data_IF_638085480653
#
_entry.id   IF_638085480653
#
_cell.length_a   1.000
_cell.length_b   1.000
_cell.length_c   1.000
_cell.angle_alpha   90.00
_cell.angle_beta   90.00
_cell.angle_gamma   90.00
#
_symmetry.space_group_name_H-M   'P 1'
#
loop_
_entity.id
_entity.type
_entity.pdbx_description
1 polymer ?
#
# COMPACT_ATOMS: atom_id res chain seq x y z
N UNK A 1 -11.03 5.97 17.47
CA UNK A 1 -10.13 4.79 17.17
C UNK A 1 -8.90 4.80 17.30
N UNK A 2 -8.30 3.58 18.20
CA UNK A 2 -6.88 3.84 18.22
C UNK A 2 -5.96 3.29 16.91
N UNK A 3 -4.50 3.80 16.72
CA UNK A 3 -3.91 3.53 15.25
C UNK A 3 -3.66 1.72 15.84
N UNK A 4 -4.14 0.49 15.22
CA UNK A 4 -3.66 -0.14 14.87
C UNK A 4 -1.97 -0.31 14.86
N UNK A 5 -1.61 -1.41 15.85
CA UNK A 5 0.23 -1.70 15.93
C UNK A 5 1.17 -1.82 14.88
N UNK A 6 0.06 -2.25 14.10
CA UNK A 6 0.60 -2.61 12.48
C UNK A 6 0.77 -0.96 11.70
N UNK A 7 0.27 0.08 12.06
CA UNK A 7 0.62 1.14 11.50
C UNK A 7 1.60 1.78 12.25
N UNK A 8 2.17 1.77 13.07
CA UNK A 8 3.10 2.12 13.88
C UNK A 8 4.41 1.46 14.01
N UNK A 9 4.08 0.20 12.72
CA UNK A 9 5.74 -0.51 13.36
C UNK A 9 6.25 -0.06 11.42
N UNK A 10 5.01 0.22 10.54
CA UNK A 10 5.76 0.45 9.50
C UNK A 10 6.17 1.92 9.10
N UNK A 11 5.51 2.45 10.09
CA UNK A 11 6.26 4.34 10.52
C UNK A 11 7.26 4.07 11.14
N UNK A 12 7.88 3.34 11.93
CA UNK A 12 9.41 3.35 12.21
C UNK A 12 10.41 2.59 11.87
N UNK A 13 9.49 1.86 11.05
CA UNK A 13 10.64 0.98 10.13
C UNK A 13 11.06 1.76 9.17
N UNK A 14 10.19 2.94 8.09
CA UNK A 14 10.29 4.02 7.32
C UNK A 14 11.11 5.35 7.90
N UNK A 15 11.17 5.84 8.83
CA UNK A 15 11.87 6.64 9.25
C UNK A 15 12.82 6.63 9.79
N UNK A 16 13.57 5.31 10.03
CA UNK A 16 14.85 5.24 10.18
C UNK A 16 15.87 5.86 8.73
N UNK A 17 15.65 6.63 7.88
CA UNK A 17 16.70 6.32 7.01
C UNK A 17 16.01 7.91 6.22
N UNK A 18 16.29 9.01 6.07
CA UNK A 18 15.22 9.93 5.32
C UNK A 18 15.84 10.40 3.75
N UNK A 19 14.98 9.85 2.89
CA UNK A 19 15.37 10.24 1.22
C UNK A 19 15.50 11.84 0.94
N UNK A 20 16.99 12.51 0.39
CA UNK A 20 17.53 13.58 0.00
C UNK A 20 16.28 14.26 -0.68
N UNK A 21 16.31 15.36 -0.58
CA UNK A 21 15.60 16.47 -1.68
C UNK A 21 16.49 16.32 -2.60
N UNK A 22 16.44 16.13 -4.02
CA UNK A 22 16.97 16.93 -5.46
C UNK A 22 16.11 17.13 -6.28
N UNK A 23 15.73 18.55 -6.09
CA UNK A 23 14.65 19.16 -7.55
C UNK A 23 15.80 19.32 -8.48
N UNK A 24 15.06 18.19 -9.90
CA UNK A 24 15.52 18.45 -10.86
C UNK A 24 14.63 19.02 -12.07
N UNK A 25 14.26 20.44 -11.84
CA UNK A 25 13.39 20.89 -13.48
C UNK A 25 14.29 21.76 -13.94
N UNK A 26 14.47 21.76 -14.86
CA UNK A 26 15.07 22.33 -16.26
C UNK A 26 15.54 21.35 -17.36
N UNK A 27 14.35 21.93 -18.58
CA UNK A 27 14.81 21.73 -20.25
C UNK A 27 14.98 20.42 -20.27
N UNK A 28 13.71 19.84 -20.89
CA UNK A 28 14.09 18.69 -21.77
C UNK A 28 14.18 18.82 -23.34
N UNK A 29 14.10 20.13 -23.86
CA UNK A 29 13.62 19.99 -25.13
C UNK A 29 15.25 20.11 -26.19
N UNK A 30 16.05 19.52 -25.43
CA UNK A 30 17.88 19.30 -26.60
C UNK A 30 17.80 17.55 -26.00
N UNK A 31 17.33 17.19 -25.04
CA UNK A 31 18.10 15.81 -24.95
C UNK A 31 17.60 14.58 -25.85
N UNK A 32 16.95 14.50 -27.27
CA UNK A 32 17.06 14.06 -28.52
C UNK A 32 17.97 13.97 -29.30
N UNK A 33 18.50 15.51 -29.24
CA UNK A 33 20.30 15.39 -30.03
C UNK A 33 21.53 15.68 -29.46
N UNK A 34 21.35 15.03 -27.87
CA UNK A 34 22.51 14.28 -27.58
C UNK A 34 23.23 12.96 -28.21
N UNK A 35 24.22 12.47 -28.16
CA UNK A 35 24.83 11.26 -28.92
C UNK A 35 24.19 10.31 -27.71
N UNK A 36 23.91 9.27 -28.54
CA UNK A 36 23.25 8.20 -27.35
C UNK A 36 23.80 7.50 -26.45
N UNK A 37 25.47 7.81 -26.14
CA UNK A 37 25.59 7.47 -25.26
C UNK A 37 25.33 8.72 -23.75
N UNK A 38 25.63 9.77 -23.79
CA UNK A 38 25.18 10.94 -23.16
C UNK A 38 23.47 10.90 -22.60
N UNK A 39 22.87 10.58 -24.04
CA UNK A 39 21.36 9.78 -23.63
C UNK A 39 21.26 9.09 -22.52
N UNK A 40 22.19 7.77 -22.84
CA UNK A 40 21.80 6.31 -22.08
C UNK A 40 22.17 6.91 -20.40
N UNK A 41 23.80 7.52 -20.61
CA UNK A 41 23.83 8.50 -19.21
C UNK A 41 23.05 9.58 -17.94
N UNK A 42 22.78 9.90 -18.70
CA UNK A 42 21.18 10.91 -18.01
C UNK A 42 19.88 9.52 -17.80
N UNK A 43 19.70 8.58 -18.45
CA UNK A 43 18.56 7.61 -18.17
C UNK A 43 18.97 7.31 -16.85
N UNK A 44 20.28 6.78 -16.39
CA UNK A 44 20.98 5.68 -15.41
C UNK A 44 20.63 6.59 -14.24
N UNK A 45 20.50 7.84 -14.65
CA UNK A 45 20.34 8.87 -13.38
C UNK A 45 18.90 9.43 -13.22
N UNK A 46 17.87 8.49 -13.57
CA UNK A 46 16.50 8.67 -13.84
C UNK A 46 15.79 7.94 -12.60
N UNK A 47 14.88 8.45 -12.63
CA UNK A 47 14.20 7.70 -10.98
C UNK A 47 13.05 6.43 -11.65
N UNK A 48 12.94 5.31 -11.11
CA UNK A 48 12.03 4.48 -11.44
C UNK A 48 10.36 4.84 -11.86
N UNK A 49 10.33 5.72 -11.53
CA UNK A 49 9.50 6.41 -11.55
C UNK A 49 9.16 7.09 -13.10
N UNK A 50 10.51 7.86 -13.64
CA UNK A 50 11.26 8.92 -14.76
C UNK A 50 11.02 8.07 -16.01
N UNK A 51 11.66 6.88 -15.32
CA UNK A 51 12.09 5.71 -16.78
C UNK A 51 10.84 5.19 -17.29
N UNK A 52 9.50 4.63 -16.25
CA UNK A 52 8.28 4.18 -16.69
C UNK A 52 7.91 5.13 -17.55
N UNK A 53 7.84 6.49 -16.91
CA UNK A 53 7.20 7.37 -18.07
C UNK A 53 7.79 7.44 -19.55
N UNK A 54 9.53 7.75 -19.49
CA UNK A 54 9.34 7.80 -20.86
C UNK A 54 9.50 6.14 -22.03
N UNK A 55 9.10 5.40 -21.19
CA UNK A 55 8.98 4.22 -21.74
C UNK A 55 7.58 3.85 -22.43
N UNK A 56 6.65 4.59 -21.74
CA UNK A 56 5.17 5.37 -22.74
C UNK A 56 5.20 6.88 -23.53
N UNK A 57 5.88 7.75 -23.51
CA UNK A 57 5.87 8.54 -24.10
C UNK A 57 7.03 8.89 -24.76
N UNK A 58 7.99 8.64 -25.09
CA UNK A 58 9.36 8.70 -25.97
C UNK A 58 9.49 7.57 -26.56
N UNK A 59 8.70 7.26 -27.77
CA UNK A 59 9.38 6.29 -28.65
C UNK A 59 10.67 6.11 -28.91
N UNK A 60 11.27 6.79 -28.84
CA UNK A 60 13.12 7.05 -28.92
C UNK A 60 14.03 6.66 -27.94
N UNK A 61 13.05 6.70 -26.84
CA UNK A 61 14.16 6.23 -25.72
C UNK A 61 13.49 5.14 -24.87
N UNK A 62 12.23 4.82 -25.31
CA UNK A 62 11.58 3.77 -25.09
C UNK A 62 12.26 2.42 -24.39
N UNK A 63 13.22 2.11 -25.53
CA UNK A 63 13.90 0.37 -25.52
C UNK A 63 14.75 0.57 -24.46
N UNK A 64 15.76 1.92 -24.33
CA UNK A 64 16.76 1.80 -23.56
C UNK A 64 16.19 2.34 -21.98
N UNK A 65 14.97 2.97 -22.14
CA UNK A 65 14.61 3.34 -20.77
C UNK A 65 13.78 2.02 -19.98
N UNK A 66 13.28 1.10 -20.91
CA UNK A 66 12.70 -0.43 -20.30
C UNK A 66 14.01 -1.35 -19.84
N UNK A 67 15.03 -1.12 -20.63
CA UNK A 67 16.05 -2.25 -20.02
C UNK A 67 16.46 -1.43 -18.37
N UNK A 68 16.68 -0.44 -18.57
CA UNK A 68 17.00 0.45 -17.39
C UNK A 68 15.95 0.59 -16.11
N UNK A 69 14.68 0.41 -16.26
CA UNK A 69 13.60 0.50 -15.31
C UNK A 69 13.56 -1.23 -15.23
N UNK A 70 13.68 -2.06 -15.80
CA UNK A 70 13.62 -3.77 -15.66
C UNK A 70 15.10 -4.16 -14.46
N UNK A 71 16.23 -3.36 -15.06
CA UNK A 71 17.45 -3.44 -14.30
C UNK A 71 17.72 -3.33 -12.59
N UNK A 72 16.22 -2.46 -12.26
CA UNK A 72 16.37 -2.30 -10.76
C UNK A 72 16.41 -3.30 -9.65
N UNK A 73 17.40 -4.28 -9.36
CA UNK A 73 17.20 -5.50 -8.00
C UNK A 73 16.51 -4.94 -7.06
N UNK A 74 16.85 -3.69 -6.62
CA UNK A 74 15.86 -3.00 -5.52
C UNK A 74 14.38 -2.78 -5.77
N UNK A 75 13.77 -2.23 -6.71
CA UNK A 75 12.49 -2.35 -6.64
C UNK A 75 11.12 -3.15 -6.59
N UNK A 76 10.48 -3.34 -6.10
CA UNK A 76 9.79 -4.32 -5.62
C UNK A 76 8.24 -3.51 -5.89
N UNK A 77 7.48 -4.28 -7.00
CA UNK A 77 5.89 -4.15 -7.54
C UNK A 77 4.86 -4.66 -6.38
N UNK A 78 4.27 -3.91 -5.43
CA UNK A 78 3.06 -4.26 -4.43
C UNK A 78 2.27 -4.93 -5.09
N UNK A 79 1.64 -5.89 -4.53
CA UNK A 79 0.03 -6.72 -5.32
C UNK A 79 -0.35 -7.37 -3.74
N UNK A 80 -1.88 -7.65 -3.71
CA UNK A 80 -2.55 -7.77 -2.62
C UNK A 80 -2.73 -9.66 -3.13
N UNK A 81 -2.26 -10.24 -1.90
CA UNK A 81 -2.29 -11.43 -1.27
C UNK A 81 -3.67 -12.25 -1.83
N UNK A 82 -4.80 -11.41 -1.10
CA UNK A 82 -6.37 -11.45 -1.39
C UNK A 82 -6.74 -12.06 -2.72
N UNK A 83 -6.29 -11.25 -3.48
CA UNK A 83 -6.33 -11.16 -5.10
C UNK A 83 -5.92 -12.25 -5.89
N UNK A 84 -4.96 -12.80 -5.21
CA UNK A 84 -4.22 -14.36 -5.64
C UNK A 84 -4.93 -15.68 -5.09
N UNK A 85 -5.23 -15.18 -3.56
CA UNK A 85 -6.49 -16.71 -3.29
C UNK A 85 -8.19 -16.36 -3.57
N UNK A 86 -8.11 -15.61 -4.66
CA UNK A 86 -9.50 -15.05 -5.35
C UNK A 86 -9.36 -15.22 -6.65
N UNK A 87 -8.24 -15.94 -7.30
CA UNK A 87 -8.03 -16.50 -8.74
C UNK A 87 -7.43 -15.41 -9.79
N UNK A 88 -7.01 -14.67 -9.02
CA UNK A 88 -6.23 -13.83 -9.66
C UNK A 88 -6.52 -12.98 -10.72
N UNK A 89 -8.08 -13.07 -10.71
CA UNK A 89 -8.86 -12.55 -12.26
C UNK A 89 -8.43 -10.48 -12.22
N UNK A 90 -8.54 -10.41 -13.22
CA UNK A 90 -8.25 -9.01 -13.60
C UNK A 90 -9.65 -7.41 -12.98
N UNK A 91 -10.53 -8.28 -12.69
CA UNK A 91 -11.77 -7.66 -12.20
C UNK A 91 -11.62 -6.98 -10.74
N UNK A 92 -10.47 -8.11 -10.28
CA UNK A 92 -10.62 -7.87 -9.12
C UNK A 92 -8.96 -7.42 -8.47
N UNK A 93 -8.84 -6.46 -9.49
CA UNK A 93 -7.11 -5.67 -8.98
C UNK A 93 -7.75 -4.19 -10.11
N UNK A 94 -7.16 -3.36 -9.45
CA UNK A 94 -6.86 -2.49 -10.40
C UNK A 94 -5.43 -2.41 -11.30
N UNK A 95 -4.60 -3.02 -10.86
CA UNK A 95 -3.17 -3.65 -11.15
C UNK A 95 -3.42 -3.65 -12.74
N UNK A 96 -2.82 -3.09 -13.63
CA UNK A 96 -1.98 -3.57 -15.06
C UNK A 96 -1.66 -4.75 -15.43
N UNK A 97 -2.22 -5.90 -15.56
CA UNK A 97 -2.00 -7.34 -15.75
C UNK A 97 -0.77 -7.59 -16.61
N UNK A 98 -0.87 -6.62 -17.90
CA UNK A 98 0.35 -6.61 -18.92
C UNK A 98 1.96 -5.83 -18.22
N UNK A 99 1.47 -5.21 -17.50
CA UNK A 99 2.65 -4.46 -17.02
C UNK A 99 3.40 -5.86 -15.70
N UNK A 100 2.22 -6.66 -15.11
CA UNK A 100 2.80 -7.49 -13.90
C UNK A 100 3.73 -8.89 -14.19
N UNK A 101 3.34 -8.85 -15.71
CA UNK A 101 3.81 -10.33 -16.48
C UNK A 101 5.10 -10.15 -16.66
N UNK A 102 5.67 -8.70 -16.86
CA UNK A 102 6.67 -8.19 -16.82
C UNK A 102 7.79 -8.43 -15.21
N UNK A 103 6.91 -7.81 -14.51
CA UNK A 103 8.07 -8.00 -13.11
C UNK A 103 8.53 -9.02 -12.76
N UNK A 104 9.87 -8.71 -12.41
CA UNK A 104 10.67 -9.97 -11.66
C UNK A 104 10.36 -9.82 -10.11
N UNK A 105 10.34 -8.43 -9.29
CA UNK A 105 10.23 -8.48 -8.32
C UNK A 105 8.76 -7.55 -7.89
N UNK A 106 8.34 -9.10 -6.70
CA UNK A 106 6.92 -8.83 -6.47
C UNK A 106 6.97 -8.77 -5.13
N UNK A 107 6.65 -7.71 -4.26
CA UNK A 107 6.23 -7.92 -2.49
C UNK A 107 4.84 -8.23 -2.73
N UNK A 108 4.21 -8.67 -1.87
CA UNK A 108 2.82 -9.42 -1.66
C UNK A 108 2.40 -8.74 -0.01
N UNK A 109 1.37 -8.13 -0.17
CA UNK A 109 1.24 -7.46 0.91
C UNK A 109 0.09 -8.70 1.45
N UNK A 110 0.52 -9.05 2.57
CA UNK A 110 -0.11 -10.46 3.12
C UNK A 110 -0.99 -9.65 3.99
N UNK A 111 -2.50 -9.57 4.61
CA UNK A 111 -3.77 -9.09 5.45
C UNK A 111 -3.62 -10.21 6.26
N UNK A 112 -4.30 -9.17 7.52
CA UNK A 112 -5.25 -10.97 8.22
C UNK A 112 -6.22 -11.40 7.99
N UNK A 113 -6.92 -11.23 7.01
CA UNK A 113 -8.02 -11.73 5.89
C UNK A 113 -7.55 -12.75 5.43
N UNK A 114 -6.39 -12.55 4.63
CA UNK A 114 -5.43 -13.28 3.87
C UNK A 114 -5.12 -15.09 4.82
N UNK A 115 -4.43 -14.35 6.03
CA UNK A 115 -4.49 -15.06 7.23
C UNK A 115 -5.23 -16.13 6.90
N UNK A 116 -6.58 -15.87 7.63
CA UNK A 116 -7.65 -16.33 8.18
C UNK A 116 -7.84 -17.74 7.21
N UNK A 117 -8.32 -16.72 5.71
CA UNK A 117 -8.43 -17.75 4.61
C UNK A 117 -7.54 -18.92 4.56
N UNK A 118 -6.27 -18.93 4.59
CA UNK A 118 -5.28 -19.81 4.87
C UNK A 118 -5.33 -20.70 6.00
N UNK A 119 -5.65 -20.16 6.67
CA UNK A 119 -5.04 -20.59 8.39
C UNK A 119 -6.52 -20.75 9.30
N UNK A 120 -6.98 -21.83 9.53
CA UNK A 120 -8.58 -21.29 10.01
C UNK A 120 -8.16 -22.21 11.26
N UNK A 121 -8.93 -21.33 12.50
CA UNK A 121 -8.83 -21.60 13.94
C UNK A 121 -9.83 -22.29 14.05
N UNK A 122 -10.21 -23.95 14.31
CA UNK A 122 -11.09 -24.91 14.68
C UNK A 122 -10.85 -25.74 15.90
N UNK A 123 -11.82 -24.98 17.04
CA UNK A 123 -11.33 -25.74 18.45
C UNK A 123 -10.06 -24.96 19.10
N UNK A 124 -9.55 -23.81 18.70
CA UNK A 124 -8.55 -23.53 19.23
C UNK A 124 -7.20 -24.60 18.59
N UNK A 125 -7.15 -25.03 17.81
CA UNK A 125 -6.09 -25.77 16.49
C UNK A 125 -6.03 -24.94 15.28
N UNK A 126 -5.05 -24.09 14.92
CA UNK A 126 -4.76 -23.71 13.69
C UNK A 126 -4.63 -25.45 12.38
N UNK A 127 -5.31 -24.83 11.89
CA UNK A 127 -5.56 -26.10 10.03
C UNK A 127 -4.76 -24.96 9.10
N UNK A 128 -3.77 -25.19 8.31
CA UNK A 128 -3.19 -24.98 7.66
C UNK A 128 -4.10 -25.20 6.23
N UNK A 129 -4.23 -24.36 5.74
CA UNK A 129 -5.20 -25.04 3.90
C UNK A 129 -4.46 -24.79 2.79
N UNK A 130 -3.44 -26.21 3.07
CA UNK A 130 -2.65 -26.59 1.74
C UNK A 130 -3.24 -26.25 0.59
N UNK A 131 -4.34 -26.09 0.31
CA UNK A 131 -4.69 -26.17 -1.18
C UNK A 131 -4.82 -24.87 -1.54
N UNK A 132 -5.44 -23.95 -0.31
CA UNK A 132 -5.38 -22.52 -0.69
C UNK A 132 -3.86 -22.17 -0.83
N UNK A 133 -2.67 -22.32 -0.60
CA UNK A 133 -1.36 -22.09 -0.55
C UNK A 133 -0.84 -22.49 -1.80
N UNK A 134 -1.52 -23.22 -2.84
CA UNK A 134 -1.32 -24.29 -3.97
C UNK A 134 -2.20 -23.67 -4.84
N UNK A 135 -3.34 -23.16 -4.62
CA UNK A 135 -3.86 -21.97 -5.69
C UNK A 135 -2.95 -20.76 -5.78
N UNK A 136 -2.65 -20.33 -4.72
CA UNK A 136 -2.18 -18.72 -4.18
C UNK A 136 -0.92 -18.99 -5.18
N UNK A 137 -0.06 -20.21 -4.99
CA UNK A 137 1.24 -20.04 -6.09
C UNK A 137 1.03 -20.17 -7.53
N UNK A 138 -0.12 -20.78 -7.84
CA UNK A 138 -0.82 -21.15 -8.83
C UNK A 138 -1.19 -19.98 -10.04
N UNK A 139 -1.93 -19.07 -9.18
CA UNK A 139 -2.42 -17.79 -9.51
C UNK A 139 -0.95 -17.16 -9.93
N UNK A 140 -0.80 -17.10 -8.56
CA UNK A 140 0.89 -16.01 -8.49
C UNK A 140 1.89 -16.07 -10.29
N UNK A 141 2.04 -17.41 -10.44
CA UNK A 141 2.95 -18.23 -11.73
C UNK A 141 2.14 -17.69 -12.95
N UNK A 142 0.44 -17.85 -13.39
CA UNK A 142 -0.21 -17.54 -14.33
C UNK A 142 0.23 -16.12 -14.50
N UNK A 143 0.03 -15.15 -13.64
CA UNK A 143 -0.12 -13.66 -13.86
C UNK A 143 1.04 -13.02 -13.66
N UNK A 144 2.13 -13.50 -12.95
CA UNK A 144 3.90 -13.11 -12.73
C UNK A 144 4.48 -14.17 -13.42
N UNK A 145 4.41 -13.99 -14.56
CA UNK A 145 5.45 -15.41 -14.81
C UNK A 145 6.70 -15.57 -14.82
N UNK A 146 7.45 -13.84 -15.26
CA UNK A 146 8.99 -13.06 -15.25
C UNK A 146 9.39 -13.17 -13.09
N UNK A 147 8.74 -13.67 -12.40
CA UNK A 147 8.77 -13.13 -11.19
C UNK A 147 9.76 -14.14 -10.40
N UNK A 148 10.89 -13.39 -9.95
CA UNK A 148 12.00 -14.37 -9.34
C UNK A 148 12.20 -14.01 -8.02
N UNK A 149 11.84 -12.45 -7.57
CA UNK A 149 11.91 -12.38 -6.22
C UNK A 149 10.72 -12.00 -5.64
N UNK A 150 10.48 -12.54 -4.22
CA UNK A 150 9.06 -12.24 -4.10
C UNK A 150 8.99 -12.07 -2.51
N UNK A 151 8.68 -10.91 -2.03
CA UNK A 151 8.87 -10.45 -0.40
C UNK A 151 7.13 -11.06 -0.11
N UNK A 152 6.99 -11.94 0.98
CA UNK A 152 5.62 -11.81 1.42
C UNK A 152 5.33 -10.60 2.42
N UNK A 153 5.02 -9.90 2.52
CA UNK A 153 4.96 -8.81 3.33
C UNK A 153 3.48 -8.98 4.00
N UNK A 154 4.26 -9.51 5.68
CA UNK A 154 2.67 -9.40 6.72
C UNK A 154 2.91 -8.19 7.82
N UNK A 155 1.35 -7.31 6.96
CA UNK A 155 1.61 -5.93 7.46
C UNK A 155 1.42 -5.60 9.33
N UNK A 156 0.86 -6.23 9.47
CA UNK A 156 0.22 -6.64 10.88
C UNK A 156 1.06 -7.38 11.60
N UNK A 157 0.63 -7.31 13.16
CA UNK A 157 1.78 -7.40 14.67
C UNK A 157 0.74 -8.30 14.99
N UNK A 158 1.27 -9.60 15.16
CA UNK A 158 0.34 -10.44 16.02
C UNK A 158 0.23 -10.58 17.79
N UNK A 159 -0.66 -9.77 18.43
CA UNK A 159 -0.34 -9.34 20.19
C UNK A 159 -0.65 -10.70 20.44
N UNK A 160 -0.10 -12.06 19.64
CA UNK A 160 0.18 -12.78 21.22
C UNK A 160 1.55 -12.78 21.45
N UNK A 161 2.29 -12.08 21.50
CA UNK A 161 4.09 -12.09 21.78
C UNK A 161 4.06 -12.00 23.00
N UNK A 162 3.44 -13.14 23.58
CA UNK A 162 3.62 -13.64 25.19
C UNK A 162 4.40 -15.02 25.23
N UNK A 163 4.20 -16.03 24.44
CA UNK A 163 4.73 -17.02 24.16
C UNK A 163 6.54 -17.08 23.29
N UNK A 164 7.58 -17.74 23.58
CA UNK A 164 8.79 -17.84 23.36
C UNK A 164 8.43 -18.73 21.78
N UNK A 165 7.86 -18.32 21.24
CA UNK A 165 7.05 -19.50 19.78
C UNK A 165 7.99 -18.46 18.67
N UNK A 166 8.14 -19.80 17.64
CA UNK A 166 9.10 -19.13 16.47
C UNK A 166 9.01 -18.15 15.63
N UNK A 167 10.22 -17.27 15.19
CA UNK A 167 9.99 -15.51 14.76
C UNK A 167 9.07 -15.42 13.37
N UNK A 168 8.76 -16.66 12.90
CA UNK A 168 7.38 -17.00 11.92
C UNK A 168 6.51 -17.59 11.89
N UNK A 169 4.86 -16.46 11.58
CA UNK A 169 4.02 -17.24 11.78
C UNK A 169 3.70 -18.74 10.84
N UNK A 170 3.00 -19.81 11.29
CA UNK A 170 3.53 -21.34 10.62
C UNK A 170 2.68 -21.13 8.73
N UNK A 171 1.59 -20.87 8.90
CA UNK A 171 0.80 -20.30 7.68
C UNK A 171 1.89 -19.64 6.85
N UNK A 172 2.84 -18.55 7.20
CA UNK A 172 3.72 -17.86 6.27
C UNK A 172 4.91 -18.54 6.00
N UNK A 173 5.33 -19.57 7.21
CA UNK A 173 6.23 -20.35 6.84
C UNK A 173 6.17 -21.44 5.45
N UNK A 174 4.70 -22.11 5.60
CA UNK A 174 4.25 -22.79 4.54
C UNK A 174 4.05 -22.52 3.29
N UNK A 175 3.27 -20.92 3.17
CA UNK A 175 3.54 -20.13 1.82
C UNK A 175 4.89 -19.92 1.66
N UNK A 176 5.65 -19.76 1.80
CA UNK A 176 7.48 -19.31 1.24
C UNK A 176 8.42 -20.91 1.00
N UNK A 177 7.48 -21.99 2.10
CA UNK A 177 7.94 -23.20 1.39
C UNK A 177 7.39 -23.84 -0.03
N UNK A 178 6.49 -23.52 -0.24
CA UNK A 178 5.57 -23.95 -1.18
C UNK A 178 5.75 -22.66 -2.48
N UNK A 179 6.94 -22.15 -2.05
CA UNK A 179 7.18 -21.24 -3.49
C UNK A 179 7.75 -21.97 -4.45
N UNK A 180 7.31 -22.05 -5.86
CA UNK A 180 7.58 -22.19 -7.36
C UNK A 180 8.97 -22.15 -6.99
N UNK A 181 9.71 -22.99 -8.29
CA UNK A 181 11.06 -23.68 -8.34
C UNK A 181 11.65 -22.43 -9.34
N UNK A 182 12.40 -22.12 -8.99
CA UNK A 182 12.96 -20.34 -9.37
C UNK A 182 12.07 -19.31 -9.04
N UNK A 183 12.06 -19.03 -7.68
CA UNK A 183 10.96 -18.14 -7.52
C UNK A 183 12.13 -18.57 -5.96
N UNK A 184 12.98 -16.62 -5.46
CA UNK A 184 13.25 -16.90 -4.27
C UNK A 184 12.22 -16.18 -3.27
N UNK A 185 11.56 -16.85 -2.60
CA UNK A 185 10.65 -16.14 -1.53
C UNK A 185 11.22 -15.91 -0.10
N UNK A 186 10.64 -14.80 0.05
CA UNK A 186 11.33 -14.03 1.84
C UNK A 186 9.98 -13.80 2.21
N UNK A 187 10.05 -14.75 4.17
CA UNK A 187 9.37 -13.40 4.78
C UNK A 187 9.44 -12.15 5.05
N UNK A 188 9.00 -11.09 5.01
CA UNK A 188 8.76 -9.81 5.52
C UNK A 188 7.82 -9.76 6.77
N UNK A 189 8.11 -9.36 8.16
CA UNK A 189 7.63 -9.87 9.42
C UNK A 189 7.92 -8.34 9.79
N UNK A 190 7.20 -8.07 11.39
CA UNK A 190 7.04 -7.50 12.07
C UNK A 190 7.20 -8.64 13.75
N UNK A 191 8.32 -8.16 14.40
CA UNK A 191 8.61 -9.38 15.17
C UNK A 191 9.29 -8.17 16.38
N UNK A 192 9.31 -8.88 17.64
CA UNK A 192 10.19 -8.27 18.68
C UNK A 192 11.73 -7.90 18.26
N UNK A 193 12.23 -6.69 18.27
CA UNK A 193 13.57 -6.29 18.56
C UNK A 193 14.32 -7.45 20.18
N UNK A 194 15.08 -7.71 19.82
CA UNK A 194 15.81 -8.33 20.68
C UNK A 194 17.20 -7.59 21.67
N UNK A 195 16.01 -6.44 22.27
CA UNK A 195 16.95 -5.39 23.02
C UNK A 195 17.05 -5.78 24.29
N UNK A 196 18.58 -5.89 24.90
CA UNK A 196 18.67 -6.29 26.43
C UNK A 196 18.47 -6.03 27.29
N UNK A 197 17.49 -6.97 28.01
CA UNK A 197 16.62 -6.74 29.54
C UNK A 197 17.20 -5.47 30.43
N UNK A 198 18.52 -4.97 30.15
CA UNK A 198 19.32 -3.63 31.05
C UNK A 198 18.06 -2.48 31.33
N UNK A 199 17.33 -2.15 30.39
CA UNK A 199 16.34 -1.06 30.26
C UNK A 199 15.00 -1.18 30.29
N UNK A 200 15.53 -0.87 32.02
CA UNK A 200 13.95 -0.65 32.56
C UNK A 200 12.87 0.39 31.95
N UNK A 201 12.45 0.28 30.74
CA UNK A 201 11.08 0.96 30.68
C UNK A 201 9.94 -0.27 31.03
N UNK A 202 9.44 0.69 32.25
CA UNK A 202 8.28 -0.06 32.92
C UNK A 202 6.50 0.05 32.07
N UNK A 203 6.68 -0.22 31.10
CA UNK A 203 5.80 -0.09 30.13
C UNK A 203 5.82 -1.15 28.94
N UNK A 204 4.38 -1.53 28.41
CA UNK A 204 4.15 -2.97 27.45
C UNK A 204 4.10 -1.09 26.02
N UNK A 205 5.41 -1.35 25.94
CA UNK A 205 5.82 -0.33 24.62
C UNK A 205 6.28 -1.06 23.72
N UNK A 206 5.67 -0.49 22.92
CA UNK A 206 6.48 -0.91 21.08
C UNK A 206 7.19 -0.74 20.78
N UNK A 207 8.29 -0.21 21.61
CA UNK A 207 9.54 0.39 21.60
C UNK A 207 10.19 -0.91 21.38
N UNK A 208 10.26 -2.30 21.28
CA UNK A 208 10.87 -3.90 20.83
C UNK A 208 9.88 -3.88 19.46
N UNK A 209 9.75 -3.30 18.66
CA UNK A 209 9.58 -3.84 17.39
C UNK A 209 9.56 -3.61 16.31
N UNK A 210 10.60 -4.63 15.83
CA UNK A 210 11.23 -4.22 14.62
C UNK A 210 10.95 -4.96 13.06
N UNK A 211 11.37 -4.57 11.98
CA UNK A 211 10.85 -5.02 10.72
C UNK A 211 11.96 -6.00 10.31
N UNK A 212 11.94 -7.23 9.87
CA UNK A 212 12.97 -8.34 10.05
C UNK A 212 12.50 -8.94 8.30
N UNK A 213 13.66 -9.06 7.13
CA UNK A 213 13.59 -10.42 6.44
C UNK A 213 13.52 -11.58 6.67
N UNK A 214 13.00 -12.46 6.60
CA UNK A 214 13.80 -13.49 6.47
C UNK A 214 13.72 -14.56 5.63
N UNK A 215 14.76 -15.57 4.87
CA UNK A 215 14.65 -16.41 4.35
C UNK A 215 15.19 -17.49 4.61
N UNK A 216 14.35 -18.80 4.11
CA UNK A 216 14.71 -20.00 4.01
C UNK A 216 15.76 -20.65 3.16
N UNK A 217 16.70 -21.16 4.50
CA UNK A 217 17.71 -21.81 3.35
C UNK A 217 17.62 -23.23 3.18
N UNK A 218 18.50 -23.80 2.69
CA UNK A 218 18.25 -25.33 1.49
C UNK A 218 18.35 -26.31 3.01
N UNK A 219 18.58 -26.04 3.78
CA UNK A 219 19.11 -26.71 4.84
C UNK A 219 17.69 -26.27 5.81
N UNK A 220 16.78 -25.59 5.51
CA UNK A 220 15.12 -25.77 6.07
C UNK A 220 15.32 -24.79 7.28
N UNK A 221 15.77 -24.17 7.80
CA UNK A 221 16.30 -23.36 8.46
C UNK A 221 16.33 -22.08 7.94
N UNK A 222 15.74 -20.82 8.97
CA UNK A 222 15.39 -20.13 8.56
C UNK A 222 15.99 -18.78 9.08
N UNK A 223 17.08 -17.89 7.97
CA UNK A 223 17.76 -16.65 8.58
C UNK A 223 17.55 -15.49 8.35
N UNK A 224 17.75 -14.41 8.73
CA UNK A 224 17.43 -13.27 8.91
C UNK A 224 18.16 -12.96 7.71
N UNK A 225 17.77 -12.32 6.74
CA UNK A 225 17.93 -11.73 5.16
C UNK A 225 18.62 -10.47 5.58
N UNK A 226 20.07 -9.98 5.72
CA UNK A 226 20.49 -8.92 4.96
C UNK A 226 19.94 -8.60 3.97
N UNK A 227 19.01 -8.51 3.37
CA UNK A 227 18.14 -7.90 2.26
C UNK A 227 18.59 -6.21 2.34
N UNK A 228 19.14 -5.47 1.55
CA UNK A 228 19.94 -4.19 1.64
C UNK A 228 18.99 -3.55 2.08
N UNK A 229 19.40 -2.54 3.13
CA UNK A 229 18.49 -1.89 4.03
C UNK A 229 17.26 -1.10 3.05
N UNK A 230 17.43 -1.06 1.44
CA UNK A 230 16.74 -0.12 0.68
C UNK A 230 15.93 -0.50 -0.30
N UNK A 231 15.12 -1.60 0.04
CA UNK A 231 13.63 -1.94 -1.07
C UNK A 231 13.13 -0.87 -1.57
N UNK A 232 12.37 -0.42 -2.51
CA UNK A 232 11.65 0.14 -2.82
C UNK A 232 10.45 -0.54 -3.01
N UNK A 233 9.56 -0.46 -2.10
CA UNK A 233 7.89 -1.14 -2.47
C UNK A 233 7.22 0.02 -3.34
N UNK A 234 6.63 -0.01 -4.59
CA UNK A 234 5.92 1.13 -5.92
C UNK A 234 5.01 0.14 -5.95
N UNK A 235 3.90 0.78 -5.72
CA UNK A 235 2.52 0.51 -6.61
C UNK A 235 2.75 0.18 -8.27
N UNK A 236 1.70 -0.81 -8.45
CA UNK A 236 1.81 -1.08 -9.60
C UNK A 236 0.97 -0.19 -10.33
N UNK A 237 1.31 -0.12 -11.71
CA UNK A 237 0.31 1.01 -12.74
C UNK A 237 -0.53 0.62 -12.86
N UNK A 238 -1.73 1.31 -12.61
CA UNK A 238 -3.20 1.05 -12.99
C UNK A 238 -3.54 0.64 -14.44
N UNK A 239 -4.08 -0.37 -14.99
CA UNK A 239 -4.73 -0.62 -15.70
C UNK A 239 -5.77 0.33 -16.51
N UNK A 240 -6.56 0.03 -17.51
CA UNK A 240 -7.63 0.82 -18.07
C UNK A 240 -9.08 0.88 -17.46
N UNK A 241 -9.53 2.08 -17.05
CA UNK A 241 -10.98 1.47 -16.38
C UNK A 241 -11.65 2.11 -17.72
N UNK A 242 -12.03 1.39 -18.31
CA UNK A 242 -13.17 1.69 -19.28
C UNK A 242 -14.45 1.72 -19.06
N UNK A 243 -15.33 2.11 -19.64
CA UNK A 243 -16.91 1.52 -19.19
C UNK A 243 -17.50 2.21 -17.82
N UNK A 244 -18.63 1.53 -17.76
CA UNK A 244 -19.57 2.24 -16.26
C UNK A 244 -19.47 1.54 -15.57
N UNK A 245 -18.66 0.50 -15.34
CA UNK A 245 -18.30 -0.49 -14.68
C UNK A 245 -16.53 0.08 -13.67
N UNK A 246 -16.00 0.47 -15.20
CA UNK A 246 -14.45 0.79 -14.50
C UNK A 246 -14.92 2.48 -14.30
N UNK A 247 -16.02 3.44 -14.64
CA UNK A 247 -15.77 4.43 -14.15
C UNK A 247 -16.13 4.67 -12.69
N UNK A 248 -16.50 3.71 -12.05
CA UNK A 248 -16.93 3.11 -10.65
C UNK A 248 -15.29 3.05 -10.08
N UNK A 249 -14.73 1.79 -10.82
CA UNK A 249 -13.45 1.33 -10.03
C UNK A 249 -12.59 2.29 -10.31
N UNK A 250 -12.53 3.30 -11.31
CA UNK A 250 -11.60 4.59 -11.33
C UNK A 250 -11.93 5.70 -9.93
N UNK A 251 -12.80 5.82 -9.42
CA UNK A 251 -13.54 6.49 -8.28
C UNK A 251 -12.79 5.90 -6.88
N UNK A 252 -13.12 4.15 -7.16
CA UNK A 252 -13.25 3.71 -5.87
C UNK A 252 -10.80 3.70 -5.67
N UNK A 253 -10.01 3.35 -6.93
CA UNK A 253 -8.95 3.41 -6.95
C UNK A 253 -8.28 4.98 -6.71
N UNK A 254 -9.24 6.04 -6.81
CA UNK A 254 -8.51 7.41 -7.09
C UNK A 254 -8.39 7.43 -5.11
N UNK A 255 -9.49 7.15 -4.62
CA UNK A 255 -9.81 7.04 -3.11
C UNK A 255 -8.81 6.77 -2.21
N UNK A 256 -8.34 4.93 -2.82
CA UNK A 256 -7.46 4.12 -2.33
C UNK A 256 -6.53 4.99 -2.17
N UNK A 257 -5.65 5.93 -3.62
CA UNK A 257 -4.46 6.62 -3.97
C UNK A 257 -4.49 8.09 -3.10
N UNK A 258 -6.20 8.25 -2.59
CA UNK A 258 -5.69 9.57 -1.64
C UNK A 258 -5.92 8.92 -0.24
N UNK A 259 -5.61 7.77 -0.32
CA UNK A 259 -5.89 7.78 1.55
C UNK A 259 -4.34 7.41 1.86
N UNK A 260 -3.79 6.74 0.56
CA UNK A 260 -1.82 6.59 0.86
C UNK A 260 -1.43 7.93 0.84
N UNK A 261 -1.72 8.78 0.32
CA UNK A 261 -1.49 10.33 0.66
C UNK A 261 -1.93 10.91 1.62
N UNK A 262 -2.70 10.75 2.28
CA UNK A 262 -3.03 10.78 3.63
C UNK A 262 -2.16 10.40 4.42
N UNK A 263 -1.98 8.96 4.33
CA UNK A 263 -0.76 8.05 4.87
C UNK A 263 0.37 9.39 5.21
N UNK A 264 1.11 9.45 4.04
CA UNK A 264 2.05 9.89 3.71
C UNK A 264 2.52 11.41 4.00
N UNK A 265 1.50 12.05 4.29
CA UNK A 265 1.17 13.43 5.07
C UNK A 265 1.33 13.71 6.13
N UNK A 266 0.64 12.13 7.03
CA UNK A 266 0.55 12.38 8.47
C UNK A 266 2.15 12.09 8.76
N UNK A 267 2.57 11.37 7.82
CA UNK A 267 4.47 10.88 8.22
C UNK A 267 5.28 12.04 8.06
N UNK A 268 4.85 12.88 7.41
CA UNK A 268 5.21 14.11 7.16
C UNK A 268 5.49 15.43 8.18
N UNK A 269 4.15 15.30 8.54
CA UNK A 269 3.59 16.25 9.87
C UNK A 269 4.64 15.60 10.73
N UNK A 270 4.63 14.45 11.34
CA UNK A 270 5.24 13.84 12.18
C UNK A 270 6.84 13.97 12.24
N UNK A 271 6.98 13.79 11.01
CA UNK A 271 8.60 13.99 10.99
C UNK A 271 9.11 16.10 11.03
N UNK A 272 8.01 16.70 10.56
CA UNK A 272 8.61 17.87 10.12
C UNK A 272 8.56 18.19 11.90
N UNK A 273 7.78 17.78 13.25
CA UNK A 273 7.55 18.38 14.30
C UNK A 273 8.86 17.86 14.68
N UNK A 274 9.13 16.49 14.50
CA UNK A 274 10.31 15.97 15.29
C UNK A 274 11.61 17.08 14.93
N UNK A 275 11.62 17.58 13.78
CA UNK A 275 13.00 17.92 13.37
C UNK A 275 12.76 19.78 13.73
N UNK A 276 11.32 19.95 13.45
CA UNK A 276 11.12 21.89 13.96
C UNK A 276 12.26 21.73 15.49
N UNK A 277 11.57 20.82 16.15
CA UNK A 277 12.49 20.86 17.85
C UNK A 277 13.99 20.14 18.11
N UNK A 278 14.13 19.24 16.71
CA UNK A 278 15.40 18.51 17.37
C UNK A 278 16.82 18.16 16.08
N UNK A 279 16.59 18.96 15.17
CA UNK A 279 16.73 18.90 14.02
C UNK A 279 18.16 20.03 13.74
N UNK A 280 19.31 20.36 13.19
CA UNK A 280 20.25 21.27 13.04
C UNK A 280 20.86 22.00 14.26
N UNK A 281 21.37 21.03 15.04
CA UNK A 281 21.41 21.12 16.32
C UNK A 281 20.95 21.77 17.33
N UNK A 282 19.57 22.14 17.21
CA UNK A 282 18.70 22.29 18.21
C UNK A 282 18.25 21.15 19.10
N UNK A 283 18.18 21.30 20.31
CA UNK A 283 17.26 20.44 21.17
C UNK A 283 16.61 20.86 22.31
N UNK A 284 15.10 20.78 21.18
CA UNK A 284 14.25 21.98 22.38
C UNK A 284 13.18 21.38 22.32
N UNK A 285 13.15 20.64 23.89
CA UNK A 285 12.08 19.73 24.21
C UNK A 285 10.73 20.02 24.39
N UNK A 286 10.03 19.47 24.37
CA UNK A 286 8.72 19.84 23.81
C UNK A 286 7.36 18.71 24.54
N UNK A 287 6.17 18.80 25.20
CA UNK A 287 4.92 18.16 25.64
C UNK A 287 4.51 17.62 23.80
N UNK A 288 3.61 16.90 24.15
CA UNK A 288 2.85 15.86 23.27
C UNK A 288 1.81 17.27 22.95
N UNK A 289 1.68 17.60 21.58
CA UNK A 289 0.39 18.48 21.12
C UNK A 289 -0.79 17.96 21.54
N UNK A 290 -1.15 16.59 21.76
CA UNK A 290 -2.34 16.21 21.37
C UNK A 290 -3.14 16.56 23.30
N UNK A 291 -4.57 17.09 22.77
CA UNK A 291 -5.05 16.95 23.85
C UNK A 291 -5.59 16.08 24.70
N UNK A 292 -5.10 16.01 26.10
CA UNK A 292 -4.99 15.14 27.03
C UNK A 292 -3.73 13.72 26.74
N UNK A 293 -2.96 13.96 26.40
CA UNK A 293 -1.34 13.88 26.47
C UNK A 293 -0.32 14.52 26.89
N UNK A 294 0.30 14.23 28.52
CA UNK A 294 1.29 14.86 28.76
C UNK A 294 2.69 14.06 28.75
N UNK A 295 2.78 13.56 27.44
CA UNK A 295 3.77 12.80 27.37
C UNK A 295 5.01 14.17 27.12
N UNK A 296 6.31 13.91 27.53
CA UNK A 296 7.03 14.98 27.49
C UNK A 296 8.62 14.45 26.26
N UNK A 297 9.16 14.66 25.52
CA UNK A 297 9.71 14.30 24.60
C UNK A 297 11.46 15.24 24.60
N UNK A 298 12.49 14.72 25.33
CA UNK A 298 13.52 15.32 25.21
C UNK A 298 15.11 15.39 24.13
N UNK A 299 14.57 13.97 23.00
CA UNK A 299 15.57 13.89 22.15
C UNK A 299 14.62 13.45 20.75
N UNK A 300 15.45 13.47 20.06
CA UNK A 300 14.93 13.34 18.42
C UNK A 300 14.56 12.35 18.48
N UNK A 301 13.54 11.80 17.76
CA UNK A 301 12.65 11.12 17.57
C UNK A 301 12.03 9.72 18.55
N UNK A 302 11.68 10.40 19.92
CA UNK A 302 10.91 10.12 20.48
C UNK A 302 9.40 10.75 20.73
N UNK A 303 8.58 11.85 19.84
CA UNK A 303 7.61 12.63 19.21
C UNK A 303 7.33 11.42 18.17
N UNK A 304 8.17 11.28 17.38
CA UNK A 304 8.08 10.20 16.27
C UNK A 304 7.42 8.98 16.66
N UNK A 305 8.56 8.04 17.52
CA UNK A 305 8.01 7.06 18.09
C UNK A 305 6.83 7.25 18.76
N UNK A 306 5.96 8.14 19.81
CA UNK A 306 5.27 8.30 20.65
C UNK A 306 4.23 8.59 19.69
N UNK A 307 4.38 9.39 18.49
CA UNK A 307 2.90 9.65 17.90
C UNK A 307 2.55 8.32 16.43
N UNK A 308 3.30 7.69 16.02
CA UNK A 308 3.41 6.35 15.69
C UNK A 308 2.19 5.72 16.56
N UNK A 309 2.62 5.36 18.17
CA UNK A 309 2.06 4.05 18.94
C UNK A 309 0.97 4.95 19.36
N UNK A 310 0.42 6.17 19.60
CA UNK A 310 -0.36 6.40 21.15
C UNK A 310 -1.52 7.43 20.41
N UNK A 311 -1.57 8.02 18.73
CA UNK A 311 -2.13 9.09 18.10
C UNK A 311 -2.69 8.04 16.94
N UNK A 312 -4.17 8.79 16.90
CA UNK A 312 -4.81 8.54 15.35
C UNK A 312 -4.25 9.52 13.95
N UNK A 313 -3.76 9.18 13.27
CA UNK A 313 -3.56 9.70 12.10
C UNK A 313 -4.55 11.38 11.68
N UNK A 314 -5.44 10.79 11.53
CA UNK A 314 -6.72 12.42 11.70
C UNK A 314 -6.47 13.36 12.99
N UNK A 315 -6.03 13.00 13.94
CA UNK A 315 -5.53 13.60 14.91
C UNK A 315 -4.42 14.68 14.74
N UNK A 316 -3.62 14.06 14.53
CA UNK A 316 -2.30 14.13 14.03
C UNK A 316 -2.17 15.55 13.09
N UNK A 317 -2.73 15.19 12.22
CA UNK A 317 -2.80 16.38 11.05
C UNK A 317 -3.49 17.36 11.71
N UNK A 318 -4.45 17.24 12.12
CA UNK A 318 -5.13 18.65 12.64
C UNK A 318 -4.22 19.25 13.90
N UNK A 319 -4.10 18.88 14.59
CA UNK A 319 -3.18 19.42 15.68
C UNK A 319 -1.66 19.53 15.56
N UNK A 320 -0.58 18.61 14.95
CA UNK A 320 0.66 18.26 14.40
C UNK A 320 0.60 19.71 13.54
N UNK A 321 0.01 19.82 12.63
CA UNK A 321 -0.08 21.32 11.96
C UNK A 321 -0.21 22.72 12.50
N UNK A 322 -0.79 22.45 13.98
CA UNK A 322 -0.62 23.98 14.48
C UNK A 322 0.30 24.39 15.34
N UNK A 323 1.11 23.28 15.90
CA UNK A 323 2.21 23.27 16.56
C UNK A 323 3.77 23.67 15.53
N UNK A 324 3.44 23.58 14.27
CA UNK A 324 4.59 24.27 13.59
C UNK A 324 4.91 25.57 13.21
N UNK A 325 5.72 25.98 13.62
CA UNK A 325 6.26 27.31 13.39
C UNK A 325 5.32 27.79 12.01
N UNK A 326 4.98 29.37 12.13
CA UNK A 326 4.35 29.90 10.81
C UNK A 326 5.56 30.22 10.41
N UNK A 327 5.19 29.82 8.65
CA UNK A 327 5.73 29.99 7.61
C UNK A 327 6.06 28.50 6.67
N UNK A 328 7.48 28.74 5.68
CA UNK A 328 6.86 28.21 4.40
C UNK A 328 6.54 26.36 4.52
N UNK A 329 6.87 25.90 5.92
CA UNK A 329 6.28 24.45 5.72
C UNK A 329 5.24 24.19 6.17
N UNK A 330 5.06 24.67 7.32
CA UNK A 330 3.54 24.84 7.67
C UNK A 330 2.34 25.30 6.68
N UNK A 331 2.45 26.31 5.90
CA UNK A 331 1.92 26.72 5.02
C UNK A 331 2.02 25.44 3.68
N UNK A 332 3.30 25.11 3.27
CA UNK A 332 2.92 23.77 2.43
C UNK A 332 2.28 22.74 2.82
N UNK A 333 2.72 22.41 3.78
CA UNK A 333 1.50 21.35 4.20
C UNK A 333 0.07 21.57 4.54
N UNK A 334 -0.11 22.48 5.31
CA UNK A 334 -1.96 23.00 5.00
C UNK A 334 -1.86 23.25 3.49
N UNK A 335 -1.69 23.89 2.78
CA UNK A 335 -1.95 23.81 1.12
C UNK A 335 -1.71 21.96 0.54
N UNK A 336 -0.88 21.41 0.74
CA UNK A 336 -1.24 19.92 0.75
C UNK A 336 -2.42 18.87 1.19
N UNK A 337 -2.62 19.30 2.21
CA UNK A 337 -3.79 18.92 2.80
C UNK A 337 -4.98 19.52 2.60
N UNK A 338 -5.36 21.01 2.05
CA UNK A 338 -6.24 21.20 1.22
C UNK A 338 -6.18 20.55 0.28
N UNK A 339 -5.47 20.79 -0.57
CA UNK A 339 -5.61 19.70 -2.44
C UNK A 339 -5.58 18.27 -1.68
N UNK A 340 -5.49 17.98 -0.53
CA UNK A 340 -6.14 16.31 -0.18
C UNK A 340 -7.53 16.16 -0.07
N UNK A 341 -8.11 17.74 0.55
CA UNK A 341 -9.71 17.30 0.96
C UNK A 341 -10.49 17.55 -0.75
N UNK A 342 -9.79 19.04 -1.37
CA UNK A 342 -10.74 18.96 -2.41
C UNK A 342 -10.88 17.87 -3.70
N UNK A 343 -9.65 16.55 -3.50
CA UNK A 343 -9.66 16.02 -4.50
C UNK A 343 -10.54 14.70 -3.40
N UNK A 344 -11.06 14.46 -2.46
CA UNK A 344 -11.58 13.17 -1.96
C UNK A 344 -13.17 14.20 -2.03
N UNK A 345 -13.11 15.65 -1.78
CA UNK A 345 -14.52 15.99 -2.27
C UNK A 345 -15.12 15.96 -4.13
N UNK A 346 -14.11 16.08 -4.73
CA UNK A 346 -14.29 15.18 -6.28
C UNK A 346 -14.99 14.39 -6.61
N UNK A 347 -14.06 13.43 -5.61
CA UNK A 347 -14.06 11.87 -5.48
C UNK A 347 -16.09 11.34 -5.33
N UNK A 348 -15.92 12.13 -3.80
CA UNK A 348 -17.43 12.18 -3.36
C UNK A 348 -18.40 12.29 -4.04
N UNK A 349 -18.53 13.76 -4.80
CA UNK A 349 -19.10 14.49 -5.47
C UNK A 349 -19.70 13.39 -6.73
N UNK A 350 -18.17 13.39 -7.42
CA UNK A 350 -18.09 12.11 -9.01
C UNK A 350 -18.92 10.64 -8.50
N UNK A 351 -19.01 10.32 -7.61
CA UNK A 351 -19.70 9.32 -6.58
C UNK A 351 -20.98 9.30 -6.57
N UNK A 352 -21.71 10.56 -6.02
CA UNK A 352 -23.11 11.36 -5.37
C UNK A 352 -23.54 11.01 -7.15
N UNK A 353 -23.15 11.62 -7.91
CA UNK A 353 -23.47 11.87 -9.22
C UNK A 353 -24.10 10.67 -9.86
N UNK A 354 -23.25 9.15 -9.60
CA UNK A 354 -23.58 8.03 -9.78
C UNK A 354 -24.62 7.34 -9.47
N UNK A 355 -24.73 7.56 -7.82
CA UNK A 355 -25.53 7.16 -7.29
C UNK A 355 -26.75 8.13 -6.68
N UNK A 356 -26.83 9.06 -7.34
CA UNK A 356 -28.34 9.77 -8.13
C UNK A 356 -28.65 9.37 -9.14
N UNK A 357 -27.96 9.63 -10.38
CA UNK A 357 -28.63 8.88 -11.78
C UNK A 357 -28.81 7.57 -11.08
N UNK A 358 -28.59 6.83 -10.51
CA UNK A 358 -29.26 5.25 -10.35
C UNK A 358 -30.58 5.36 -9.25
N UNK A 359 -30.69 6.30 -8.25
CA UNK A 359 -31.70 6.86 -7.14
C UNK A 359 -33.11 7.25 -8.08
N UNK A 360 -32.41 7.96 -9.17
CA UNK A 360 -34.24 9.16 -9.27
C UNK A 360 -34.51 8.53 -10.80
N UNK A 361 -33.31 7.44 -11.25
CA UNK A 361 -33.88 7.04 -12.43
C UNK A 361 -35.21 5.86 -11.99
N UNK A 362 -36.04 5.76 -12.84
CA UNK A 362 -37.18 4.93 -12.94
C UNK A 362 -36.36 3.63 -13.22
N UNK A 363 -37.68 2.66 -12.91
CA UNK A 363 -37.17 1.62 -13.39
C UNK A 363 -36.76 0.94 -15.01
N UNK A 364 -37.13 1.94 -15.82
CA UNK A 364 -36.42 1.36 -16.59
C UNK A 364 -34.54 1.70 -17.28
N UNK A 365 -34.23 3.42 -16.48
CA UNK A 365 -33.02 3.39 -16.35
C UNK A 365 -32.59 2.32 -16.01
N UNK A 366 -32.86 2.62 -14.48
CA UNK A 366 -32.38 1.31 -13.33
C UNK A 366 -31.59 0.07 -14.53
N UNK A 367 -32.80 -0.81 -15.04
CA UNK A 367 -32.57 -1.85 -15.98
C UNK A 367 -31.63 -1.66 -16.55
N UNK A 368 -31.38 -0.68 -17.73
CA UNK A 368 -30.84 -0.46 -18.59
C UNK A 368 -29.29 -0.39 -17.83
N UNK A 369 -29.10 0.33 -16.84
CA UNK A 369 -27.83 0.71 -16.32
C UNK A 369 -27.39 -0.36 -15.56
N UNK A 370 -28.17 -1.32 -15.38
CA UNK A 370 -27.87 -2.91 -14.97
C UNK A 370 -27.66 -4.25 -15.89
N UNK A 371 -28.32 -3.65 -17.26
CA UNK A 371 -27.73 -4.16 -18.43
C UNK A 371 -26.39 -3.93 -18.97
N UNK A 372 -25.95 -2.50 -18.99
CA UNK A 372 -24.86 -1.62 -19.33
C UNK A 372 -24.00 -2.96 -18.50
N UNK A 373 -24.08 -2.83 -17.16
CA UNK A 373 -22.93 -3.12 -16.41
C UNK A 373 -22.64 -4.74 -16.79
N UNK A 374 -23.61 -5.46 -16.64
CA UNK A 374 -23.86 -6.46 -17.26
C UNK A 374 -23.01 -7.55 -18.30
N UNK A 375 -23.05 -6.65 -19.54
CA UNK A 375 -23.00 -6.72 -20.88
C UNK A 375 -21.45 -6.53 -20.64
N UNK A 376 -20.59 -5.29 -19.78
CA UNK A 376 -19.59 -5.16 -19.57
C UNK A 376 -18.81 -6.20 -19.09
N UNK A 377 -19.38 -6.34 -17.61
CA UNK A 377 -18.32 -7.51 -17.07
C UNK A 377 -18.51 -9.03 -17.80
N UNK A 378 -19.22 -9.48 -18.67
CA UNK A 378 -19.71 -10.66 -19.45
C UNK A 378 -18.70 -10.75 -20.88
N UNK A 379 -18.28 -9.46 -21.30
CA UNK A 379 -17.35 -9.14 -22.50
C UNK A 379 -15.92 -8.37 -22.20
N UNK A 380 -16.06 -7.74 -21.33
CA UNK A 380 -14.76 -6.79 -20.86
C UNK A 380 -13.56 -7.56 -20.61
N UNK A 381 -12.54 -8.07 -21.17
CA UNK A 381 -11.45 -8.94 -20.64
C UNK A 381 -10.75 -8.35 -18.90
N UNK A 382 -10.39 -6.82 -18.93
CA UNK A 382 -9.95 -6.09 -17.98
C UNK A 382 -10.81 -6.41 -17.01
N UNK A 383 -11.87 -6.86 -16.89
CA UNK A 383 -13.01 -7.19 -15.66
C UNK A 383 -13.13 -8.66 -15.83
N UNK A 384 -12.90 -9.44 -16.47
CA UNK A 384 -12.90 -11.35 -16.24
C UNK A 384 -12.84 -11.72 -14.60
N UNK A 385 -13.83 -12.30 -14.33
CA UNK A 385 -14.12 -12.94 -12.51
C UNK A 385 -14.12 -14.80 -12.71
N UNK A 386 -13.53 -14.92 -13.80
CA UNK A 386 -13.29 -16.53 -13.54
C UNK A 386 -14.71 -17.06 -14.07
N UNK A 387 -15.67 -16.54 -15.09
CA UNK A 387 -16.74 -17.37 -15.45
C UNK A 387 -18.04 -17.32 -14.44
N UNK A 388 -17.61 -16.67 -13.31
CA UNK A 388 -18.77 -16.17 -12.26
C UNK A 388 -20.22 -15.89 -12.75
N UNK A 389 -20.94 -16.71 -11.67
CA UNK A 389 -22.59 -16.01 -12.75
C UNK A 389 -22.73 -14.71 -12.59
N UNK A 390 -23.54 -14.21 -13.30
CA UNK A 390 -23.83 -13.00 -12.77
C UNK A 390 -24.81 -12.43 -11.66
N UNK A 391 -25.30 -13.27 -11.03
CA UNK A 391 -26.15 -12.74 -9.83
C UNK A 391 -24.65 -13.23 -8.14
N UNK A 392 -24.01 -14.36 -8.62
CA UNK A 392 -22.68 -14.22 -7.50
C UNK A 392 -21.50 -13.69 -7.93
N UNK A 393 -21.72 -12.49 -9.02
CA UNK A 393 -20.69 -11.56 -9.25
C UNK A 393 -20.25 -10.57 -8.42
N UNK A 394 -18.56 -10.77 -7.55
CA UNK A 394 -18.41 -10.48 -6.44
C UNK A 394 -18.45 -8.57 -6.76
N UNK A 395 -17.86 -8.34 -8.18
CA UNK A 395 -17.74 -6.24 -8.57
C UNK A 395 -19.28 -6.05 -8.39
N UNK A 396 -20.36 -7.18 -8.83
CA UNK A 396 -21.62 -6.62 -9.22
C UNK A 396 -22.07 -6.43 -7.54
N UNK A 397 -22.24 -7.36 -6.78
CA UNK A 397 -22.31 -7.00 -5.23
C UNK A 397 -22.07 -6.19 -4.57
N UNK A 398 -20.87 -5.87 -5.18
CA UNK A 398 -20.07 -4.41 -4.37
C UNK A 398 -20.66 -3.53 -5.18
N UNK A 399 -20.60 -2.78 -6.03
CA UNK A 399 -21.48 -1.70 -6.85
C UNK A 399 -23.12 -1.32 -6.05
N UNK A 400 -23.59 -3.06 -6.15
CA UNK A 400 -25.07 -3.39 -5.42
C UNK A 400 -25.05 -2.15 -4.11
N UNK A 401 -24.27 -3.13 -3.20
CA UNK A 401 -24.09 -2.33 -1.89
C UNK A 401 -23.84 -1.27 -1.75
N UNK A 402 -22.94 -0.74 -2.51
CA UNK A 402 -22.39 1.27 -2.43
C UNK A 402 -23.95 1.83 -3.09
N UNK A 403 -24.62 1.24 -4.15
CA UNK A 403 -25.86 1.82 -4.54
C UNK A 403 -27.11 1.96 -3.18
N UNK A 404 -27.28 0.70 -2.67
CA UNK A 404 -28.47 0.48 -2.03
C UNK A 404 -27.67 1.43 -0.36
N UNK A 405 -26.88 1.45 -0.38
CA UNK A 405 -25.90 2.36 1.00
C UNK A 405 -26.43 3.53 0.70
N UNK A 406 -26.71 4.61 -0.17
CA UNK A 406 -26.89 5.89 -0.62
C UNK A 406 -28.44 5.54 -0.59
N UNK A 407 -29.13 4.97 -1.18
CA UNK A 407 -30.44 5.24 -0.56
C UNK A 407 -31.12 5.30 0.54
N UNK A 408 -30.23 4.57 1.74
CA UNK A 408 -30.60 4.84 2.84
C UNK A 408 -30.44 6.21 3.47
N UNK A 409 -29.07 6.11 2.90
CA UNK A 409 -28.55 7.95 3.79
C UNK A 409 -29.55 8.95 3.08
N UNK A 410 -29.85 9.24 1.73
CA UNK A 410 -31.03 9.84 1.24
C UNK A 410 -32.46 9.94 2.05
N UNK A 411 -32.58 8.63 2.35
CA UNK A 411 -34.13 8.34 3.36
C UNK A 411 -34.21 9.10 4.50
N UNK A 412 -33.16 8.84 5.30
CA UNK A 412 -32.75 9.81 6.28
C UNK A 412 -32.48 11.26 6.62
N UNK A 413 -31.77 11.75 5.53
CA UNK A 413 -31.72 12.99 5.14
C UNK A 413 -32.78 14.10 4.71
N UNK A 414 -34.09 12.97 4.15
CA UNK A 414 -35.04 13.43 3.54
C UNK A 414 -35.83 13.66 4.78
N UNK A 415 -35.84 12.82 6.01
CA UNK A 415 -37.03 12.63 7.25
C UNK A 415 -36.25 14.25 8.59
N UNK A 416 -35.39 14.30 8.15
CA UNK A 416 -34.99 15.47 8.74
C UNK A 416 -35.15 16.75 8.59
#
# INVERSE_FOLDING_TARGET
MAMTPEITCNLLATLAHPPWTKALRQNLLRFNTLPAELQFQVLTFCSASTLFQLMRVSFSLRKEACKLFWAYSDTYFVIEADWLLDGGYAGYTSNDLAFLAKVQNIQIDYDREVRDKICLLRNGIEEIQQDRIEHFWKMFQERCPRAKRVIINEVWVLMKIREERPCIAKELQHLVRSSPPGILASAFIIEKANVPADICASGPSTQNLQRAVYQLCPDGSWKEGKLGQHWKAVLVPAKRFSGPVGRIYELRYRDSLLDLKWWGLWITVVEALDRCHFDKGRNWPFSCPMDGCNVYFQVAGEWTMHAAEFHSQDLVDVYGLKMLPQGSIQDELRYRRAKLVEKKDKIDEESRKIQQQWNRGGQEQRSEMKRMWQQQLSNDPEWETGGEDWSSNRIWQEINRTLQEGEAKLSIESQV
#
